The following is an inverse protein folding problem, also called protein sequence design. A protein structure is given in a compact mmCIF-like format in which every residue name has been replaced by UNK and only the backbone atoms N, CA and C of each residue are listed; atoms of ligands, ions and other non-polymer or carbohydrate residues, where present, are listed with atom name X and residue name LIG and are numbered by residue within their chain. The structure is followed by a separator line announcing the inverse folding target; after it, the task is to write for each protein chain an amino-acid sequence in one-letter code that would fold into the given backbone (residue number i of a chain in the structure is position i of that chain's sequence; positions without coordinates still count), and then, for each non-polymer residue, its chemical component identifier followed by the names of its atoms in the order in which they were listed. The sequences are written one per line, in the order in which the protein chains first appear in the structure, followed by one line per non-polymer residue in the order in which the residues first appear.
data_IF_702426282974
#
_entry.id   IF_702426282974
#
_cell.length_a   1.000
_cell.length_b   1.000
_cell.length_c   1.000
_cell.angle_alpha   90.00
_cell.angle_beta   90.00
_cell.angle_gamma   90.00
#
_symmetry.space_group_name_H-M   'P 1'
#
loop_
_entity.id
_entity.type
_entity.pdbx_description
1 polymer ?
#
# COMPACT_ATOMS: atom_id res chain seq x y z
N UNK A 1 14.80 -34.63 50.81
CA UNK A 1 13.72 -33.13 50.88
C UNK A 1 14.28 -31.89 50.17
N UNK A 2 14.68 -31.04 49.18
CA UNK A 2 15.61 -30.17 48.66
C UNK A 2 14.33 -29.10 47.71
N UNK A 3 13.75 -28.28 48.16
CA UNK A 3 12.47 -27.99 47.29
C UNK A 3 13.33 -26.85 46.19
N UNK A 4 12.54 -26.93 44.53
CA UNK A 4 13.10 -26.35 43.66
C UNK A 4 12.15 -24.86 43.84
N UNK A 5 12.81 -24.21 43.69
CA UNK A 5 12.24 -22.99 43.56
C UNK A 5 11.86 -22.12 42.00
N UNK A 6 10.62 -22.14 41.98
CA UNK A 6 9.93 -22.03 40.58
C UNK A 6 10.03 -19.97 40.89
N UNK A 7 10.65 -19.80 39.90
CA UNK A 7 10.26 -18.19 39.76
C UNK A 7 8.84 -17.87 38.28
N UNK A 8 8.44 -17.84 38.75
CA UNK A 8 6.80 -17.39 37.60
C UNK A 8 7.09 -15.90 37.42
N UNK A 9 7.91 -15.55 36.17
CA UNK A 9 7.59 -13.98 35.85
C UNK A 9 6.30 -13.77 35.28
N UNK A 10 5.45 -13.27 36.14
CA UNK A 10 4.23 -12.75 35.58
C UNK A 10 4.10 -11.54 34.91
N UNK A 11 3.86 -11.93 33.71
CA UNK A 11 3.77 -10.83 32.04
C UNK A 11 2.27 -9.90 32.26
N UNK A 12 1.91 -8.94 32.83
CA UNK A 12 1.12 -8.76 32.75
C UNK A 12 1.35 -6.94 31.66
N UNK A 13 0.77 -7.65 30.44
CA UNK A 13 -0.03 -6.46 29.57
C UNK A 13 -1.12 -6.20 29.14
N UNK A 14 -1.42 -5.42 30.47
CA UNK A 14 -2.61 -4.21 30.30
C UNK A 14 -2.25 -3.24 29.36
N UNK A 15 -2.84 -3.61 28.05
CA UNK A 15 -3.24 -2.31 27.19
C UNK A 15 -4.02 -1.29 27.60
N UNK A 16 -3.69 -0.50 27.88
CA UNK A 16 -4.32 0.61 28.59
C UNK A 16 -5.14 1.54 27.08
N UNK A 17 -6.19 1.67 27.07
CA UNK A 17 -6.52 2.06 25.81
C UNK A 17 -7.20 3.34 26.39
N UNK A 18 -6.09 4.79 26.60
CA UNK A 18 -6.63 6.24 26.75
C UNK A 18 -7.39 6.13 25.75
N UNK A 19 -8.47 7.11 26.19
CA UNK A 19 -9.35 7.73 25.48
C UNK A 19 -8.91 8.42 24.70
N UNK A 20 -8.76 8.76 23.25
CA UNK A 20 -8.72 9.70 22.29
C UNK A 20 -9.48 11.48 23.16
N UNK A 21 -9.02 11.52 23.80
CA UNK A 21 -9.52 12.96 24.04
C UNK A 21 -9.99 14.18 22.64
N UNK A 22 -11.44 14.51 23.41
CA UNK A 22 -12.00 15.19 22.15
C UNK A 22 -11.17 16.12 21.49
N UNK A 23 -10.02 16.52 21.75
CA UNK A 23 -9.31 18.23 21.56
C UNK A 23 -8.61 17.28 19.93
N UNK A 24 -7.88 16.19 19.97
CA UNK A 24 -7.78 15.53 18.53
C UNK A 24 -8.77 15.43 17.69
N UNK A 25 -10.12 16.03 17.68
CA UNK A 25 -11.19 15.89 16.71
C UNK A 25 -11.53 16.70 16.00
N UNK A 26 -11.29 18.12 16.59
CA UNK A 26 -11.19 19.49 15.82
C UNK A 26 -10.79 19.94 15.03
N UNK A 27 -9.50 19.63 14.89
CA UNK A 27 -8.31 20.58 14.08
C UNK A 27 -8.45 19.68 12.34
N UNK A 28 -8.84 18.42 12.06
CA UNK A 28 -9.15 18.15 11.01
C UNK A 28 -10.18 18.31 10.36
N UNK A 29 -11.05 18.50 9.04
CA UNK A 29 -11.64 19.49 8.23
C UNK A 29 -12.35 18.47 7.25
N UNK A 30 -13.11 18.17 7.04
CA UNK A 30 -13.90 17.03 5.94
C UNK A 30 -15.22 17.67 5.38
N UNK A 31 -14.65 18.67 3.87
CA UNK A 31 -15.99 19.75 3.83
C UNK A 31 -16.30 18.69 2.38
N UNK A 32 -17.85 18.56 2.43
CA UNK A 32 -18.15 18.43 1.15
C UNK A 32 -18.37 19.17 -0.03
N UNK A 33 -17.71 18.73 -1.10
CA UNK A 33 -17.23 19.53 -2.52
C UNK A 33 -17.71 19.65 -3.51
N UNK A 34 -18.70 18.06 -3.82
CA UNK A 34 -19.66 17.88 -4.52
C UNK A 34 -19.57 16.58 -5.03
N UNK A 35 -20.32 16.16 -6.48
CA UNK A 35 -20.69 14.87 -6.64
C UNK A 35 -19.09 14.07 -6.96
N UNK A 36 -19.31 12.75 -6.96
CA UNK A 36 -17.97 12.34 -6.86
C UNK A 36 -17.53 12.56 -8.74
N UNK A 37 -16.47 12.48 -9.22
CA UNK A 37 -16.41 12.37 -10.99
C UNK A 37 -16.54 10.99 -11.78
N UNK A 38 -16.50 10.78 -12.51
CA UNK A 38 -16.65 9.54 -13.45
C UNK A 38 -15.11 8.92 -12.80
N UNK A 39 -15.25 7.76 -12.83
CA UNK A 39 -14.36 6.92 -12.38
C UNK A 39 -13.30 7.10 -13.81
N UNK A 40 -12.06 7.19 -13.65
CA UNK A 40 -11.00 7.06 -14.40
C UNK A 40 -10.90 5.68 -15.16
N UNK A 41 -10.77 5.26 -16.08
CA UNK A 41 -10.44 3.75 -17.04
C UNK A 41 -9.15 3.98 -16.91
N UNK A 42 -8.06 3.11 -16.54
CA UNK A 42 -6.81 3.02 -16.26
C UNK A 42 -6.44 2.39 -18.03
N UNK A 43 -5.21 3.44 -18.46
CA UNK A 43 -4.81 3.08 -19.77
C UNK A 43 -3.52 1.94 -19.55
N UNK A 44 -3.50 0.58 -20.26
CA UNK A 44 -2.83 0.10 -20.51
C UNK A 44 -1.73 0.16 -20.94
N UNK A 45 -0.23 -0.24 -21.21
CA UNK A 45 0.87 0.01 -21.69
C UNK A 45 0.51 0.12 -23.22
N UNK A 46 1.16 0.83 -24.01
CA UNK A 46 1.55 0.73 -25.50
C UNK A 46 2.41 -0.40 -25.69
N UNK A 47 1.84 -1.42 -26.47
CA UNK A 47 3.05 -2.40 -26.89
C UNK A 47 2.01 -3.11 -28.42
N UNK A 48 3.48 -3.55 -29.15
CA UNK A 48 3.70 -3.90 -30.49
C UNK A 48 2.77 -5.24 -30.22
N UNK A 49 2.24 -6.02 -31.42
CA UNK A 49 1.58 -7.14 -31.26
C UNK A 49 2.48 -8.55 -31.49
N UNK A 50 4.38 -8.06 -31.26
CA UNK A 50 4.99 -9.01 -31.10
C UNK A 50 5.79 -8.87 -29.44
N UNK A 51 5.76 -7.83 -28.97
CA UNK A 51 5.62 -7.66 -27.66
C UNK A 51 4.77 -7.78 -26.82
N UNK A 52 3.56 -8.26 -27.22
CA UNK A 52 2.52 -8.87 -26.56
C UNK A 52 2.62 -10.57 -26.56
N UNK A 53 2.94 -10.66 -28.17
CA UNK A 53 3.24 -12.30 -28.02
C UNK A 53 4.33 -12.82 -27.46
N UNK A 54 5.64 -11.57 -26.93
CA UNK A 54 6.86 -12.28 -26.01
C UNK A 54 6.92 -12.18 -24.40
N UNK A 55 5.98 -11.01 -24.13
CA UNK A 55 5.24 -10.98 -22.79
C UNK A 55 4.52 -11.03 -22.13
N UNK A 56 3.22 -11.22 -22.64
CA UNK A 56 1.99 -11.61 -22.77
C UNK A 56 0.90 -10.44 -23.00
N UNK A 57 -0.34 -10.76 -22.79
CA UNK A 57 -1.43 -9.56 -22.38
C UNK A 57 -0.82 -8.79 -21.05
N UNK A 58 -1.30 -7.41 -21.19
CA UNK A 58 -1.33 -6.53 -19.47
C UNK A 58 -2.59 -7.29 -18.90
N UNK A 59 -2.74 -7.19 -17.72
CA UNK A 59 -3.47 -7.62 -16.33
C UNK A 59 -4.69 -6.69 -17.19
N UNK A 60 -6.16 -6.93 -17.02
CA UNK A 60 -7.33 -5.94 -17.55
C UNK A 60 -7.08 -5.45 -16.02
N UNK A 61 -7.53 -4.23 -16.08
CA UNK A 61 -7.53 -3.15 -15.11
C UNK A 61 -6.62 -2.87 -14.12
N UNK A 62 -5.63 -3.29 -14.74
CA UNK A 62 -3.60 -3.19 -14.05
C UNK A 62 -3.72 -1.84 -14.78
N UNK A 63 -2.58 -1.15 -13.96
CA UNK A 63 -2.28 0.14 -14.05
C UNK A 63 -0.79 0.20 -14.40
N UNK A 64 -0.86 0.94 -15.25
CA UNK A 64 1.18 1.52 -15.73
C UNK A 64 1.31 2.33 -14.66
N UNK A 65 2.79 1.41 -13.75
CA UNK A 65 3.59 3.04 -12.61
C UNK A 65 4.86 2.66 -13.66
N UNK A 66 4.96 4.67 -13.16
CA UNK A 66 5.67 5.01 -14.20
C UNK A 66 6.79 5.30 -13.07
N UNK A 67 8.83 5.78 -13.79
CA UNK A 67 9.25 5.96 -13.22
C UNK A 67 10.41 6.56 -13.92
N UNK A 68 11.73 7.30 -13.34
CA UNK A 68 12.55 7.91 -13.75
C UNK A 68 13.79 7.78 -13.89
N UNK A 69 14.15 6.69 -13.31
CA UNK A 69 15.76 5.47 -13.21
C UNK A 69 15.77 4.73 -14.44
N UNK A 70 16.19 3.30 -13.77
CA UNK A 70 17.04 1.93 -14.72
C UNK A 70 15.17 1.34 -15.74
N UNK A 71 14.49 1.85 -14.68
CA UNK A 71 12.74 1.27 -14.95
C UNK A 71 12.15 2.84 -15.63
N UNK A 72 11.34 2.72 -16.48
CA UNK A 72 10.68 3.45 -17.16
C UNK A 72 8.87 3.18 -17.16
N UNK A 73 8.57 1.83 -17.04
CA UNK A 73 7.54 1.31 -16.97
C UNK A 73 7.33 -0.21 -16.35
N UNK A 74 6.21 -0.08 -15.51
CA UNK A 74 6.21 -1.28 -14.99
C UNK A 74 4.34 -1.37 -14.88
N UNK A 75 4.27 -2.97 -15.63
CA UNK A 75 3.01 -3.51 -14.98
C UNK A 75 2.27 -5.01 -15.31
N UNK A 76 1.49 -5.16 -14.85
CA UNK A 76 0.94 -6.79 -14.02
C UNK A 76 0.29 -7.10 -15.67
N UNK A 77 0.94 -8.77 -15.69
CA UNK A 77 0.87 -8.94 -17.32
C UNK A 77 0.42 -10.73 -17.06
N UNK A 78 0.59 -11.18 -18.23
CA UNK A 78 -0.25 -12.54 -18.44
C UNK A 78 -1.33 -13.23 -17.59
N UNK A 79 -2.23 -12.42 -17.36
CA UNK A 79 -3.86 -12.57 -16.70
C UNK A 79 -4.06 -14.01 -16.68
N UNK A 80 -4.11 -14.64 -15.37
CA UNK A 80 -4.50 -16.43 -14.78
C UNK A 80 -5.58 -16.37 -14.23
N UNK A 81 -6.22 -17.37 -14.33
CA UNK A 81 -7.80 -17.68 -13.13
C UNK A 81 -7.14 -18.68 -12.24
N UNK A 82 -6.10 -19.32 -12.22
CA UNK A 82 -5.27 -20.32 -10.97
C UNK A 82 -5.34 -19.70 -9.75
N UNK A 83 -5.54 -18.57 -9.17
CA UNK A 83 -5.85 -18.07 -7.99
C UNK A 83 -6.78 -17.51 -7.65
N UNK A 84 -8.16 -18.34 -7.35
CA UNK A 84 -9.63 -17.70 -7.41
C UNK A 84 -10.52 -16.84 -5.71
N UNK A 85 -9.94 -15.99 -5.22
CA UNK A 85 -9.85 -15.35 -3.88
C UNK A 85 -10.75 -14.19 -4.45
N UNK A 86 -11.00 -13.74 -5.58
CA UNK A 86 -11.79 -12.62 -5.89
C UNK A 86 -11.64 -11.27 -4.93
N UNK A 87 -10.76 -11.32 -4.49
CA UNK A 87 -10.50 -9.75 -3.66
C UNK A 87 -10.94 -8.51 -3.95
N UNK A 88 -10.40 -8.24 -5.20
CA UNK A 88 -9.91 -7.34 -6.09
C UNK A 88 -11.56 -6.91 -7.09
N UNK A 89 -12.00 -7.86 -7.16
CA UNK A 89 -13.40 -7.61 -7.81
C UNK A 89 -13.74 -8.33 -8.85
N UNK A 90 -12.60 -9.45 -9.60
CA UNK A 90 -12.77 -10.44 -10.32
C UNK A 90 -11.93 -11.53 -9.93
N UNK A 91 -12.06 -12.50 -10.60
CA UNK A 91 -10.87 -14.12 -10.04
C UNK A 91 -9.97 -13.89 -11.58
N UNK A 92 -9.19 -13.14 -11.59
CA UNK A 92 -8.24 -12.79 -12.25
C UNK A 92 -7.33 -12.07 -12.10
N UNK A 93 -6.12 -13.09 -11.91
CA UNK A 93 -4.49 -12.26 -11.02
C UNK A 93 -3.69 -12.46 -12.25
N UNK A 94 -2.34 -12.14 -12.38
CA UNK A 94 -1.41 -11.47 -12.28
C UNK A 94 -0.72 -12.66 -12.97
N UNK A 95 -0.22 -13.26 -13.40
CA UNK A 95 1.26 -14.41 -13.96
C UNK A 95 2.54 -13.97 -13.98
N UNK A 96 2.62 -12.91 -14.33
CA UNK A 96 3.80 -12.24 -14.28
C UNK A 96 3.81 -10.20 -14.06
N UNK A 97 5.01 -9.86 -14.25
CA UNK A 97 5.32 -8.68 -13.91
C UNK A 97 5.98 -8.35 -15.46
N UNK A 98 5.78 -7.40 -15.95
CA UNK A 98 6.68 -6.85 -17.35
C UNK A 98 7.30 -5.16 -16.85
N UNK A 99 8.59 -5.05 -17.21
CA UNK A 99 8.97 -3.74 -17.06
C UNK A 99 9.70 -3.22 -18.38
N UNK A 100 9.42 -1.54 -18.80
CA UNK A 100 9.96 -1.50 -19.95
C UNK A 100 11.10 -0.81 -19.14
N UNK A 101 12.31 -0.50 -19.90
CA UNK A 101 13.59 -0.46 -19.22
C UNK A 101 13.96 1.07 -19.70
N UNK A 102 14.51 1.42 -19.54
CA UNK A 102 15.50 2.72 -19.79
C UNK A 102 15.88 2.89 -21.16
N UNK A 103 16.25 1.97 -21.68
CA UNK A 103 16.60 1.60 -22.74
C UNK A 103 15.64 1.04 -24.20
N UNK A 104 14.32 0.95 -23.55
CA UNK A 104 12.90 0.95 -24.18
C UNK A 104 12.87 -0.63 -24.37
N UNK A 105 13.68 -2.09 -24.01
CA UNK A 105 13.48 -3.62 -23.71
C UNK A 105 12.69 -3.56 -23.24
N UNK A 106 11.48 -4.54 -23.12
CA UNK A 106 10.83 -4.89 -21.80
C UNK A 106 11.55 -6.65 -21.77
N UNK A 107 11.76 -6.62 -20.24
CA UNK A 107 11.86 -7.79 -19.72
C UNK A 107 11.00 -8.50 -18.70
N UNK A 108 10.48 -9.55 -18.38
CA UNK A 108 9.38 -9.95 -17.38
C UNK A 108 9.96 -10.83 -16.42
N UNK A 109 9.29 -11.12 -15.48
CA UNK A 109 9.50 -12.17 -14.07
C UNK A 109 7.96 -12.59 -14.18
N UNK A 110 8.20 -13.83 -14.66
CA UNK A 110 6.85 -14.78 -14.53
C UNK A 110 7.39 -15.37 -13.45
N UNK A 111 5.62 -16.05 -12.46
CA UNK A 111 5.81 -16.27 -11.21
C UNK A 111 5.55 -18.29 -12.19
N UNK A 112 6.30 -18.89 -11.08
CA UNK A 112 5.77 -20.53 -10.85
C UNK A 112 4.51 -20.41 -10.86
N UNK A 113 3.80 -21.82 -11.32
CA UNK A 113 2.59 -22.62 -11.13
C UNK A 113 2.02 -21.95 -9.64
N UNK A 114 2.30 -22.04 -8.82
CA UNK A 114 2.09 -22.35 -7.23
C UNK A 114 2.05 -20.51 -6.47
N UNK A 115 1.89 -19.20 -7.27
CA UNK A 115 1.89 -18.36 -7.16
C UNK A 115 1.12 -17.03 -8.39
N UNK A 116 0.22 -15.97 -7.78
CA UNK A 116 0.41 -14.81 -8.43
C UNK A 116 0.67 -13.97 -7.83
N UNK A 117 0.66 -12.60 -8.47
CA UNK A 117 1.02 -11.28 -8.02
C UNK A 117 -0.63 -11.04 -8.15
N UNK A 118 -1.68 -10.83 -6.86
CA UNK A 118 -2.66 -10.25 -6.54
C UNK A 118 -2.63 -9.04 -5.98
N UNK A 119 -2.63 -8.26 -7.67
CA UNK A 119 -2.56 -6.62 -7.23
C UNK A 119 -3.11 -6.17 -8.52
N UNK A 120 -3.42 -4.91 -8.59
CA UNK A 120 -3.77 -4.14 -9.95
C UNK A 120 -2.71 -2.66 -9.80
N UNK A 121 -1.60 -2.52 -9.01
CA UNK A 121 -0.97 -1.74 -9.28
C UNK A 121 0.56 -1.25 -8.70
N UNK A 122 1.33 -1.88 -9.93
CA UNK A 122 3.03 -1.79 -9.04
C UNK A 122 3.51 -0.29 -8.30
N UNK A 123 3.75 -0.72 -6.87
CA UNK A 123 4.31 0.48 -6.03
C UNK A 123 5.80 0.53 -6.37
N UNK A 124 6.45 2.03 -7.26
CA UNK A 124 7.65 1.72 -7.59
C UNK A 124 8.63 3.29 -6.59
N UNK A 125 9.71 2.70 -5.94
CA UNK A 125 10.57 3.59 -5.42
C UNK A 125 11.80 3.03 -5.57
N UNK A 126 12.96 3.97 -5.55
CA UNK A 126 14.41 3.66 -4.73
C UNK A 126 14.17 3.42 -3.41
N UNK A 127 14.26 1.78 -2.66
CA UNK A 127 13.93 1.99 -1.67
C UNK A 127 14.99 1.38 -0.79
N UNK A 128 16.17 1.50 -1.16
CA UNK A 128 17.45 1.97 0.01
C UNK A 128 18.60 3.15 -1.00
N UNK A 129 17.77 3.70 -1.46
CA UNK A 129 19.13 5.04 -1.43
C UNK A 129 20.22 4.76 -2.79
N UNK A 130 20.16 3.40 -3.31
CA UNK A 130 21.39 3.09 -4.13
C UNK A 130 21.10 3.67 -5.75
N UNK A 131 19.79 4.77 -6.20
CA UNK A 131 19.57 5.22 -7.37
C UNK A 131 18.93 4.45 -7.97
N UNK A 132 18.20 3.12 -8.10
CA UNK A 132 17.97 1.95 -8.82
C UNK A 132 16.27 1.73 -8.41
N UNK A 133 15.72 1.76 -9.22
CA UNK A 133 14.04 1.59 -8.92
C UNK A 133 13.64 0.14 -8.70
N UNK A 134 13.47 -0.24 -6.95
CA UNK A 134 12.55 -0.90 -6.83
C UNK A 134 10.86 -1.07 -7.60
N UNK A 135 10.53 -2.21 -7.54
CA UNK A 135 9.56 -2.93 -7.49
C UNK A 135 8.70 -3.46 -6.14
N UNK A 136 7.57 -2.99 -5.72
CA UNK A 136 7.00 -3.47 -4.25
C UNK A 136 5.32 -4.22 -5.00
N UNK A 137 5.28 -5.06 -5.26
CA UNK A 137 4.18 -6.03 -5.28
C UNK A 137 3.55 -7.38 -4.22
N UNK A 138 2.32 -7.47 -4.47
CA UNK A 138 1.76 -8.53 -3.29
C UNK A 138 1.70 -9.73 -3.98
N UNK A 139 2.45 -11.27 -3.74
CA UNK A 139 2.63 -12.34 -4.37
C UNK A 139 1.72 -13.24 -3.64
N UNK A 140 0.49 -14.13 -3.94
CA UNK A 140 0.05 -14.87 -3.09
C UNK A 140 0.44 -16.23 -3.53
N UNK A 141 0.73 -16.92 -2.47
CA UNK A 141 0.80 -18.12 -3.04
C UNK A 141 -1.12 -19.38 -2.75
N UNK A 142 -1.03 -19.83 -3.53
CA UNK A 142 -1.80 -20.83 -3.77
C UNK A 142 -2.40 -21.67 -2.66
N UNK A 143 -1.68 -21.94 -1.42
CA UNK A 143 -1.63 -22.49 0.02
C UNK A 143 -1.40 -21.75 0.96
N UNK A 144 -0.19 -20.82 0.57
CA UNK A 144 0.28 -20.04 1.83
C UNK A 144 -0.22 -18.48 1.54
N UNK A 145 -0.80 -17.87 0.99
CA UNK A 145 -1.35 -16.18 1.19
C UNK A 145 -0.34 -15.64 0.72
N UNK A 146 -0.76 -14.24 0.65
CA UNK A 146 0.51 -13.20 0.55
C UNK A 146 1.41 -12.95 0.88
N UNK A 147 2.56 -12.28 0.53
CA UNK A 147 3.61 -12.06 0.84
C UNK A 147 3.95 -10.99 -0.16
N UNK A 148 4.58 -9.87 0.75
CA UNK A 148 4.75 -8.30 0.02
C UNK A 148 6.29 -8.95 -0.59
N UNK A 149 6.75 -8.68 -1.73
CA UNK A 149 7.92 -9.16 -2.50
C UNK A 149 8.64 -7.54 -3.39
N UNK A 150 9.56 -7.65 -2.79
CA UNK A 150 10.56 -6.55 -3.59
C UNK A 150 11.39 -6.85 -5.12
N UNK A 151 11.40 -6.54 -5.84
CA UNK A 151 12.21 -7.17 -7.25
C UNK A 151 12.81 -5.31 -7.38
N UNK A 152 14.01 -6.17 -8.54
CA UNK A 152 14.32 -4.73 -9.28
C UNK A 152 15.44 -5.40 -10.90
N UNK A 153 16.05 -4.59 -11.40
CA UNK A 153 16.89 -4.98 -12.37
C UNK A 153 18.06 -5.11 -12.03
N UNK A 154 18.54 -6.43 -12.16
CA UNK A 154 19.78 -6.90 -11.77
C UNK A 154 20.83 -7.62 -13.05
N UNK A 155 21.30 -6.73 -13.65
CA UNK A 155 22.13 -7.66 -14.85
C UNK A 155 21.84 -7.49 -16.23
N UNK A 156 20.29 -6.52 -16.22
CA UNK A 156 19.47 -6.87 -17.00
C UNK A 156 18.36 -7.27 -17.28
N UNK A 157 18.29 -8.08 -15.99
CA UNK A 157 16.97 -9.22 -15.88
C UNK A 157 16.54 -8.78 -14.76
N UNK A 158 15.17 -9.15 -14.56
CA UNK A 158 14.34 -8.47 -13.54
C UNK A 158 14.59 -9.91 -12.50
N UNK A 159 14.67 -9.77 -11.07
CA UNK A 159 14.87 -10.69 -10.11
C UNK A 159 13.85 -10.02 -8.56
N UNK A 160 13.61 -10.96 -8.05
CA UNK A 160 13.09 -10.78 -6.34
C UNK A 160 14.13 -10.35 -5.64
N UNK A 161 14.44 -9.46 -4.99
CA UNK A 161 15.70 -8.84 -4.34
C UNK A 161 15.15 -9.12 -2.54
N UNK A 162 13.84 -9.17 -2.37
CA UNK A 162 13.61 -9.30 -1.15
C UNK A 162 12.18 -10.13 -1.09
N UNK A 163 11.36 -11.28 -0.45
CA UNK A 163 10.26 -11.27 -0.09
C UNK A 163 10.15 -11.56 1.17
N UNK A 164 9.08 -10.99 2.34
CA UNK A 164 8.53 -11.33 3.42
C UNK A 164 7.91 -12.82 3.67
N UNK A 165 8.06 -13.42 4.80
CA UNK A 165 7.51 -15.03 5.23
C UNK A 165 5.70 -14.64 4.56
N UNK A 166 5.29 -15.35 3.53
CA UNK A 166 3.56 -15.37 3.51
C UNK A 166 2.98 -15.69 4.44
N UNK A 167 1.63 -14.82 4.47
CA UNK A 167 1.15 -15.20 5.87
C UNK A 167 0.64 -16.50 6.30
N UNK A 168 0.94 -17.62 5.76
CA UNK A 168 0.97 -19.09 5.80
C UNK A 168 -0.64 -19.52 6.00
N UNK A 169 -1.33 -18.94 4.90
CA UNK A 169 -3.01 -19.17 4.62
C UNK A 169 -3.23 -18.71 3.54
N UNK A 170 -3.96 -19.31 3.08
CA UNK A 170 -4.41 -18.96 1.44
C UNK A 170 -5.35 -17.76 1.34
N UNK A 171 -6.05 -17.58 1.01
CA UNK A 171 -6.98 -16.41 0.58
C UNK A 171 -6.71 -15.04 1.93
N UNK A 172 -5.41 -14.75 2.66
CA UNK A 172 -5.19 -14.01 2.80
C UNK A 172 -3.92 -13.15 2.19
N UNK A 173 -4.44 -11.90 2.59
CA UNK A 173 -4.11 -10.75 1.53
C UNK A 173 -3.08 -9.25 2.35
N UNK A 174 -2.80 -9.03 1.59
CA UNK A 174 -1.55 -8.02 1.96
C UNK A 174 -1.96 -6.42 0.79
N UNK A 175 -2.26 -5.67 1.33
CA UNK A 175 -2.54 -4.37 0.58
C UNK A 175 -1.70 -2.78 0.77
N UNK A 176 -0.12 -3.16 0.08
CA UNK A 176 0.56 -1.93 0.38
C UNK A 176 -0.02 -0.85 -0.48
N UNK A 177 0.13 0.31 0.12
CA UNK A 177 -0.53 1.49 -0.28
C UNK A 177 0.40 2.80 0.26
N UNK A 178 1.49 3.07 0.94
CA UNK A 178 1.86 3.88 1.70
C UNK A 178 3.44 3.69 1.18
N UNK A 179 3.78 5.05 0.69
CA UNK A 179 5.42 4.73 0.19
C UNK A 179 5.72 5.82 1.68
N UNK A 180 6.68 5.51 2.55
CA UNK A 180 7.17 6.89 2.96
C UNK A 180 8.54 7.01 3.09
N UNK A 181 9.11 8.41 2.69
CA UNK A 181 10.43 8.79 2.54
C UNK A 181 10.95 9.47 3.53
N UNK A 182 11.97 9.31 3.89
CA UNK A 182 12.72 9.63 4.66
C UNK A 182 13.73 10.82 4.60
N UNK A 183 13.52 12.20 4.30
CA UNK A 183 13.58 12.95 3.52
C UNK A 183 15.77 12.56 4.19
N UNK A 184 15.89 12.62 5.40
CA UNK A 184 17.31 12.85 5.68
C UNK A 184 18.12 11.74 5.14
N UNK A 185 17.32 10.33 4.77
CA UNK A 185 18.45 9.11 4.58
C UNK A 185 18.07 9.01 2.96
N UNK A 186 17.12 10.17 2.30
CA UNK A 186 16.87 9.24 0.94
C UNK A 186 15.57 7.99 1.08
N UNK A 187 15.88 7.21 2.05
CA UNK A 187 15.19 5.96 2.08
C UNK A 187 13.64 6.21 1.86
N UNK A 188 13.19 5.00 0.98
CA UNK A 188 11.67 4.98 1.52
C UNK A 188 11.15 3.78 1.99
N UNK A 189 10.32 3.64 3.19
CA UNK A 189 9.33 2.71 3.51
C UNK A 189 8.04 2.50 3.11
N UNK A 190 8.04 1.06 3.09
CA UNK A 190 6.66 0.59 2.80
C UNK A 190 5.42 0.14 3.40
N UNK A 191 4.27 1.14 3.65
CA UNK A 191 3.80 0.69 4.66
C UNK A 191 2.35 -0.50 3.83
N UNK A 192 1.78 -1.44 4.58
CA UNK A 192 0.98 -1.77 4.15
C UNK A 192 -0.08 -2.63 5.10
N UNK A 193 -1.75 -2.37 5.16
CA UNK A 193 -2.80 -3.42 5.39
C UNK A 193 -2.62 -4.92 5.52
N UNK A 194 -1.62 -5.76 6.24
CA UNK A 194 -2.18 -7.22 6.70
C UNK A 194 -3.69 -7.46 6.59
N UNK A 195 -4.44 -8.56 6.06
CA UNK A 195 -5.39 -8.80 5.91
C UNK A 195 -6.34 -7.98 6.53
N UNK A 196 -7.38 -6.61 5.53
CA UNK A 196 -7.77 -5.56 5.56
C UNK A 196 -9.19 -5.53 6.27
N UNK A 197 -9.44 -7.06 6.02
CA UNK A 197 -11.06 -7.54 5.86
C UNK A 197 -11.27 -8.54 7.24
N UNK A 198 -10.27 -8.62 7.73
CA UNK A 198 -10.12 -9.87 9.07
C UNK A 198 -9.38 -9.57 10.54
N UNK A 199 -9.77 -8.11 10.83
CA UNK A 199 -8.81 -7.50 11.47
C UNK A 199 -7.84 -5.97 11.45
N UNK A 200 -7.40 -6.35 10.37
CA UNK A 200 -6.61 -5.08 9.92
C UNK A 200 -5.40 -4.71 10.16
N UNK A 201 -3.92 -5.36 10.33
CA UNK A 201 -2.72 -4.67 11.00
C UNK A 201 -1.65 -3.81 9.61
N UNK A 202 -2.11 -2.65 10.28
CA UNK A 202 -0.76 -1.56 9.98
C UNK A 202 0.73 -2.03 9.80
N UNK A 203 1.58 -1.96 9.09
CA UNK A 203 2.97 -2.53 9.18
C UNK A 203 3.73 -1.63 8.40
N UNK A 204 4.61 -0.97 8.89
CA UNK A 204 5.91 -0.67 8.15
C UNK A 204 6.69 -1.38 7.91
N UNK A 205 7.62 -1.59 6.95
CA UNK A 205 8.08 -2.40 6.54
C UNK A 205 9.75 -1.49 5.63
N UNK A 206 11.15 -1.89 6.14
CA UNK A 206 12.41 -1.20 5.81
C UNK A 206 13.11 -2.34 4.28
N UNK A 207 13.47 -2.41 3.84
CA UNK A 207 14.30 -2.60 2.94
C UNK A 207 15.58 -2.14 2.79
N UNK A 208 16.53 -2.47 2.94
CA UNK A 208 17.96 -1.90 3.42
C UNK A 208 18.88 -3.46 3.25
N UNK A 209 20.54 -2.72 2.11
CA UNK A 209 20.97 -3.97 2.56
C UNK A 209 20.63 -5.30 1.97
N UNK A 210 19.83 -5.76 1.07
CA UNK A 210 19.19 -6.88 1.04
C UNK A 210 18.18 -7.77 2.00
N UNK A 211 18.37 -7.11 3.37
CA UNK A 211 17.51 -7.31 4.42
C UNK A 211 16.19 -6.33 4.08
N UNK A 212 15.01 -7.20 4.00
CA UNK A 212 13.35 -6.70 4.03
C UNK A 212 12.87 -7.14 5.50
N UNK A 213 12.31 -6.06 6.46
CA UNK A 213 12.19 -6.28 7.59
C UNK A 213 11.07 -5.41 8.14
N UNK A 214 9.96 -5.85 9.21
CA UNK A 214 9.32 -4.79 9.66
C UNK A 214 9.79 -4.17 10.73
N UNK A 215 9.41 -3.25 10.72
CA UNK A 215 10.27 -1.73 11.42
C UNK A 215 8.88 -1.45 12.49
N UNK A 216 7.61 -1.07 12.27
CA UNK A 216 6.35 -0.93 12.87
C UNK A 216 5.27 -1.73 13.04
N UNK A 217 3.98 -1.63 13.67
CA UNK A 217 3.34 -2.67 13.70
C UNK A 217 1.98 -1.66 14.54
N UNK A 218 1.04 -1.63 14.07
CA UNK A 218 -0.28 -1.09 14.80
C UNK A 218 -1.52 -2.06 14.18
N UNK A 219 -3.08 -2.51 15.13
CA UNK A 219 -3.84 -3.17 14.65
C UNK A 219 -5.18 -1.85 14.54
N UNK A 220 -6.33 -2.59 13.39
CA UNK A 220 -7.41 -1.71 13.83
C UNK A 220 -7.60 -1.09 12.49
N UNK A 221 -6.92 -1.53 11.63
CA UNK A 221 -6.75 -0.61 10.17
C UNK A 221 -7.37 -1.05 9.06
N UNK A 222 -7.76 -0.04 7.94
CA UNK A 222 -8.80 -1.55 6.55
C UNK A 222 -8.37 -0.21 5.79
N UNK A 223 -7.30 0.07 4.83
CA UNK A 223 -7.05 0.19 3.28
C UNK A 223 -8.17 -0.45 2.36
N UNK A 224 -8.85 -1.11 2.76
CA UNK A 224 -9.36 -1.86 1.14
C UNK A 224 -10.74 -2.18 1.75
N UNK A 225 -11.77 -2.08 -0.06
CA UNK A 225 -13.40 -2.62 0.73
C UNK A 225 -12.90 -4.08 -0.33
N UNK A 226 -13.49 -5.41 0.05
CA UNK A 226 -13.20 -6.66 -0.71
C UNK A 226 -14.16 -6.36 -1.77
N UNK A 227 -13.72 -7.31 -2.67
CA UNK A 227 -14.29 -6.60 -4.49
C UNK A 227 -14.24 -5.36 -4.57
N UNK A 228 -13.42 -4.47 -4.59
CA UNK A 228 -12.91 -3.26 -4.97
C UNK A 228 -12.24 -3.37 -6.01
N UNK A 229 -11.94 -2.46 -6.58
CA UNK A 229 -10.21 -1.97 -7.52
C UNK A 229 -9.78 -0.94 -7.17
N UNK A 230 -9.73 -0.29 -5.67
CA UNK A 230 -9.53 0.64 -5.37
C UNK A 230 -8.33 0.65 -3.87
N UNK A 231 -7.15 0.51 -4.16
CA UNK A 231 -6.20 -0.26 -3.40
C UNK A 231 -5.44 0.92 -2.41
N UNK A 232 -5.86 2.10 -2.76
CA UNK A 232 -5.10 3.26 -2.30
C UNK A 232 -6.14 4.06 -1.52
N UNK A 233 -6.98 3.32 -0.54
CA UNK A 233 -7.40 4.17 0.72
C UNK A 233 -6.21 4.46 1.68
N UNK A 234 -5.20 4.96 1.33
CA UNK A 234 -4.24 5.54 2.47
C UNK A 234 -3.98 6.96 1.64
N UNK A 235 -3.72 8.23 2.51
CA UNK A 235 -2.26 9.26 2.05
C UNK A 235 -1.29 9.13 3.10
N UNK A 236 -0.05 9.77 2.46
CA UNK A 236 1.13 10.37 3.08
C UNK A 236 1.13 11.68 3.04
N UNK A 237 1.01 12.66 4.27
CA UNK A 237 1.09 13.81 4.78
C UNK A 237 2.83 14.21 5.15
N UNK A 238 2.94 15.69 4.90
CA UNK A 238 4.07 16.00 5.61
C UNK A 238 4.10 17.42 6.21
N UNK A 239 4.48 17.57 7.43
CA UNK A 239 4.74 18.38 7.68
C UNK A 239 6.11 18.91 8.69
N UNK A 240 6.85 19.51 7.68
CA UNK A 240 8.15 19.60 7.57
C UNK A 240 9.05 18.51 7.26
N UNK A 241 9.87 17.83 8.02
CA UNK A 241 10.80 16.63 7.70
C UNK A 241 9.37 15.41 8.36
N UNK A 242 8.48 15.99 8.95
CA UNK A 242 7.87 14.72 10.18
C UNK A 242 6.50 14.19 8.19
N UNK A 243 6.78 12.86 9.05
CA UNK A 243 5.54 12.23 7.58
C UNK A 243 4.34 11.54 8.17
N UNK A 244 3.46 11.36 7.76
CA UNK A 244 1.76 11.48 8.60
C UNK A 244 0.97 10.24 7.86
N UNK A 245 0.79 9.22 8.32
CA UNK A 245 -0.14 8.20 7.20
C UNK A 245 -1.43 8.50 7.92
N UNK A 246 -2.29 8.89 6.51
CA UNK A 246 -3.69 9.02 6.59
C UNK A 246 -4.71 7.64 6.10
N UNK A 247 -5.22 6.96 7.20
CA UNK A 247 -6.03 5.90 6.56
C UNK A 247 -7.27 5.38 7.42
N UNK A 248 -7.76 5.15 6.71
CA UNK A 248 -9.52 4.23 7.65
C UNK A 248 -9.25 3.75 8.80
N UNK A 249 -9.75 3.84 9.83
CA UNK A 249 -9.73 2.06 10.54
C UNK A 249 -10.65 1.37 10.41
N UNK A 250 -10.76 -0.07 11.26
CA UNK A 250 -10.84 -1.21 10.90
C UNK A 250 -12.51 -1.15 10.23
N UNK A 251 -13.25 -0.24 10.40
CA UNK A 251 -14.28 -0.29 10.02
C UNK A 251 -14.73 0.77 9.08
N UNK A 252 -13.59 1.66 8.57
CA UNK A 252 -13.62 2.31 7.99
C UNK A 252 -14.89 3.45 8.13
N UNK A 253 -15.15 4.27 9.59
CA UNK A 253 -15.71 4.57 10.07
C UNK A 253 -15.30 6.22 10.10
N UNK A 254 -13.96 6.08 10.24
CA UNK A 254 -13.48 7.37 10.78
C UNK A 254 -11.77 7.42 9.86
N UNK A 255 -11.55 8.78 9.78
CA UNK A 255 -10.39 8.36 9.34
C UNK A 255 -8.99 8.95 10.06
N UNK A 256 -8.25 8.42 9.92
CA UNK A 256 -6.99 8.42 11.42
C UNK A 256 -5.61 9.05 10.47
N UNK A 257 -5.26 9.88 11.21
CA UNK A 257 -3.92 10.49 11.19
C UNK A 257 -2.95 10.05 12.09
N UNK A 258 -1.88 9.33 11.77
CA UNK A 258 -1.14 8.60 12.69
C UNK A 258 0.16 9.60 12.09
N UNK A 259 1.45 9.53 13.46
CA UNK A 259 2.84 9.56 13.08
C UNK A 259 3.19 8.55 12.04
N UNK A 260 4.28 8.88 10.95
CA UNK A 260 4.46 7.97 10.25
C UNK A 260 5.43 7.38 10.67
N UNK A 261 6.30 7.15 12.10
CA UNK A 261 7.54 6.12 12.70
C UNK A 261 6.37 5.62 13.96
N UNK A 262 6.20 6.35 14.70
CA UNK A 262 5.82 5.46 15.58
C UNK A 262 4.30 4.89 15.68
N UNK A 263 3.05 4.98 14.59
CA UNK A 263 1.83 4.85 13.69
C UNK A 263 1.00 4.98 15.10
N UNK A 264 1.56 6.01 16.38
CA UNK A 264 0.64 6.80 17.09
C UNK A 264 -0.10 7.56 16.57
N UNK A 265 -1.42 7.65 16.65
CA UNK A 265 -3.09 7.95 16.61
C UNK A 265 -2.58 9.71 17.11
N UNK A 266 -3.05 11.01 15.94
CA UNK A 266 -2.59 12.36 16.09
C UNK A 266 -4.06 12.90 16.21
N UNK A 267 -4.54 12.77 15.58
CA UNK A 267 -5.87 12.83 14.96
C UNK A 267 -6.90 12.03 14.51
N UNK A 268 -8.15 12.52 14.72
CA UNK A 268 -9.47 12.06 13.36
C UNK A 268 -10.37 12.05 13.44
N UNK A 269 -11.09 12.17 11.95
CA UNK A 269 -12.28 12.62 11.67
C UNK A 269 -13.28 11.99 11.20
N UNK A 270 -14.57 11.73 11.90
CA UNK A 270 -15.79 10.68 11.58
C UNK A 270 -15.61 10.81 9.93
N UNK A 271 -16.32 9.47 9.48
CA UNK A 271 -16.65 9.65 7.58
C UNK A 271 -18.15 9.19 7.61
N UNK A 272 -18.81 10.01 6.71
CA UNK A 272 -20.27 10.14 6.53
C UNK A 272 -20.39 8.34 5.97
N UNK A 273 -19.91 8.16 5.32
CA UNK A 273 -19.66 6.77 4.45
C UNK A 273 -18.62 6.20 4.43
N UNK A 274 -18.31 4.89 3.75
CA UNK A 274 -17.28 4.57 3.66
C UNK A 274 -16.23 5.18 2.33
N UNK A 275 -15.01 5.17 2.63
CA UNK A 275 -14.24 6.01 1.04
C UNK A 275 -14.11 4.25 0.32
N UNK A 276 -14.92 5.03 -1.26
CA UNK A 276 -14.72 3.90 -2.32
C UNK A 276 -14.16 4.04 -3.63
N UNK A 277 -12.87 4.77 -3.39
CA UNK A 277 -11.77 5.13 -4.77
C UNK A 277 -10.51 5.11 -4.03
N UNK A 278 -9.61 5.53 -4.75
CA UNK A 278 -8.14 5.85 -4.37
C UNK A 278 -8.06 7.27 -3.61
N UNK A 279 -7.75 7.52 -2.48
CA UNK A 279 -7.09 8.79 -1.89
C UNK A 279 -6.59 10.34 -2.99
N UNK A 280 -7.01 10.86 -3.27
CA UNK A 280 -5.84 11.91 -4.04
C UNK A 280 -5.10 12.77 -3.02
N UNK A 281 -4.19 12.90 -2.92
CA UNK A 281 -3.18 13.96 -2.03
C UNK A 281 -3.12 15.36 -3.07
N UNK A 282 -3.78 16.65 -2.89
CA UNK A 282 -3.39 17.98 -3.38
C UNK A 282 -1.95 18.44 -3.03
N UNK A 283 -1.44 19.35 -3.56
CA UNK A 283 -0.93 20.57 -3.44
C UNK A 283 -1.14 21.74 -4.02
N UNK A 284 -1.16 22.30 -3.49
CA UNK A 284 -1.76 24.08 -4.26
C UNK A 284 -0.53 24.78 -4.17
N UNK A 285 -0.79 25.98 -4.55
CA UNK A 285 0.84 26.69 -4.88
C UNK A 285 1.81 27.34 -3.70
N UNK A 286 0.86 27.40 -3.08
CA UNK A 286 1.56 27.80 -1.30
C UNK A 286 2.09 26.41 -1.05
N UNK A 287 1.96 25.23 -1.24
CA UNK A 287 2.39 24.04 -0.67
C UNK A 287 1.47 23.38 0.27
N UNK A 288 0.13 23.94 0.59
CA UNK A 288 -0.77 23.31 1.54
C UNK A 288 -1.18 22.44 0.65
N UNK A 289 -1.38 21.23 1.56
CA UNK A 289 -1.81 19.32 0.92
C UNK A 289 -3.80 19.49 1.77
N UNK A 290 -4.09 19.03 0.69
CA UNK A 290 -5.22 18.47 1.19
C UNK A 290 -5.28 17.20 0.42
N UNK A 291 -6.41 15.90 1.12
CA UNK A 291 -6.86 14.59 0.79
C UNK A 291 -8.36 14.69 0.10
N UNK A 292 -8.49 14.23 -1.23
CA UNK A 292 -9.71 14.23 -2.12
C UNK A 292 -9.99 12.62 -1.38
N UNK A 293 -11.50 12.83 -1.38
CA UNK A 293 -11.84 11.08 -0.87
C UNK A 293 -13.14 11.11 -2.00
N UNK A 294 -13.59 9.90 -2.34
CA UNK A 294 -15.12 9.81 -3.01
C UNK A 294 -15.39 8.65 -1.79
N UNK A 295 -16.51 8.59 -1.23
CA UNK A 295 -17.41 8.11 -0.36
C UNK A 295 -18.66 7.21 -1.06
N UNK A 296 -19.05 6.09 0.04
CA UNK A 296 -19.91 5.23 -1.16
C UNK A 296 -21.36 5.94 -0.61
N UNK A 297 -21.90 7.59 -0.44
CA UNK A 297 -22.89 8.34 -0.78
C UNK A 297 -22.67 9.12 -2.27
N UNK A 298 -21.74 8.94 -3.56
CA UNK A 298 -21.41 9.62 -4.59
C UNK A 298 -20.63 10.53 -4.22
N UNK A 299 -20.36 11.05 -3.17
CA UNK A 299 -19.82 12.54 -2.88
C UNK A 299 -18.65 12.84 -3.08
N UNK A 300 -18.20 13.71 -3.76
CA UNK A 300 -16.42 14.01 -3.10
C UNK A 300 -16.46 14.74 -2.12
N UNK A 301 -15.42 14.44 -1.26
CA UNK A 301 -14.70 15.54 -0.29
C UNK A 301 -13.69 16.02 -0.52
N UNK A 302 -13.01 16.58 0.73
CA UNK A 302 -11.54 17.27 0.69
C UNK A 302 -11.53 17.11 2.11
N UNK A 303 -10.89 16.66 3.02
CA UNK A 303 -9.78 16.39 3.98
C UNK A 303 -8.98 17.79 4.19
N UNK A 304 -9.38 18.72 5.24
CA UNK A 304 -8.26 19.66 5.30
C UNK A 304 -7.61 19.89 7.02
N UNK A 305 -6.47 20.14 6.66
CA UNK A 305 -6.16 20.80 8.36
C UNK A 305 -5.98 22.51 7.79
N UNK A 306 -6.92 23.58 8.63
CA UNK A 306 -7.17 24.67 8.43
C UNK A 306 -6.02 25.29 9.61
N UNK A 307 -5.58 24.45 10.17
CA UNK A 307 -4.84 25.03 11.35
C UNK A 307 -2.92 24.90 11.21
N UNK A 308 -3.05 23.89 9.72
CA UNK A 308 -1.49 23.54 9.41
C UNK A 308 -0.69 22.83 10.64
N UNK A 309 -1.29 21.90 11.61
CA UNK A 309 -0.46 21.88 12.86
C UNK A 309 -0.02 20.36 12.48
N UNK A 310 -0.46 19.47 11.63
CA UNK A 310 -0.56 18.04 11.57
C UNK A 310 0.26 18.15 10.31
N UNK A 311 -0.08 19.03 8.97
CA UNK A 311 0.44 18.71 8.12
C UNK A 311 0.50 20.13 7.54
N UNK A 312 1.70 20.31 6.34
CA UNK A 312 2.08 21.59 5.71
C UNK A 312 3.38 22.33 6.71
#
# INVERSE_FOLDING_TARGET
MVLVRTILVSCLTGLLCLPLTAEAAESLRLNRIGTAPAAVVPVGPALSESERRAHGDPLPDGRVAKANGDIRAVWLSQPTDRYRHGVLGDAIEAGAVTVRRKDGMLVSFVLPGDSVFEDLHPRLADLDGDGRTEIVLVRSYLTKGAALSILGLRNGKLEILAENTAIGTANRWLNPSILLDAPDTGEVRVGLVRTPHIGGQLQIWRYAGGTFRRIAVAEGFSNHTIGSRALGLSAVLSKGKARRILLPDARQRRLLLLDGDQLTILAFVPLPARPVRDFGVQRDTSGHQSVMLVLADGQLYQLDDPSGHWFD
#
